data_IF_125278650065
#
_entry.id   IF_125278650065
#
_cell.length_a   1.000
_cell.length_b   1.000
_cell.length_c   1.000
_cell.angle_alpha   90.00
_cell.angle_beta   90.00
_cell.angle_gamma   90.00
#
_symmetry.space_group_name_H-M   'P 1'
#
loop_
_entity.id
_entity.type
_entity.pdbx_description
1 polymer ?
#
# COMPACT_ATOMS: atom_id res chain seq x y z
N UNK A 1 92.48 24.26 -29.40
CA UNK A 1 91.71 24.69 -28.34
C UNK A 1 90.14 24.61 -28.93
N UNK A 2 89.71 23.79 -28.91
CA UNK A 2 88.08 23.53 -29.53
C UNK A 2 87.28 23.59 -27.80
N UNK A 3 86.51 24.43 -27.77
CA UNK A 3 85.30 24.44 -27.05
C UNK A 3 84.22 23.73 -27.23
N UNK A 4 83.51 22.69 -26.94
CA UNK A 4 82.72 21.93 -26.95
C UNK A 4 81.46 22.45 -26.25
N UNK A 5 80.47 23.02 -26.80
CA UNK A 5 79.55 23.78 -26.50
C UNK A 5 77.88 22.42 -26.17
N UNK A 6 77.67 21.68 -24.91
CA UNK A 6 76.70 21.06 -24.80
C UNK A 6 75.56 21.66 -24.49
N UNK A 7 74.70 21.15 -25.82
CA UNK A 7 72.96 21.94 -25.62
C UNK A 7 72.07 20.90 -24.71
N UNK A 8 71.23 21.32 -23.70
CA UNK A 8 70.30 20.57 -22.98
C UNK A 8 68.84 20.95 -23.80
N UNK A 9 68.52 19.28 -24.45
CA UNK A 9 67.26 19.56 -24.74
C UNK A 9 66.74 19.56 -23.61
N UNK A 10 65.68 20.24 -23.44
CA UNK A 10 64.41 20.06 -22.41
C UNK A 10 63.38 19.91 -22.66
N UNK A 11 62.70 18.46 -22.78
CA UNK A 11 61.77 17.67 -23.07
C UNK A 11 60.67 18.15 -21.83
N UNK A 12 59.74 18.82 -22.51
CA UNK A 12 58.29 19.01 -22.15
C UNK A 12 57.29 18.30 -22.03
N UNK A 13 57.66 16.76 -20.97
CA UNK A 13 55.91 16.27 -20.60
C UNK A 13 55.13 16.90 -20.25
N UNK A 14 54.31 16.64 -21.59
CA UNK A 14 52.19 17.17 -21.26
C UNK A 14 51.78 16.10 -20.53
N UNK A 15 51.37 16.93 -19.30
CA UNK A 15 50.15 15.63 -18.59
C UNK A 15 49.21 15.71 -19.06
N UNK A 16 48.76 14.80 -20.28
CA UNK A 16 47.18 14.49 -20.40
C UNK A 16 46.79 14.33 -19.13
N UNK A 17 46.15 15.51 -18.52
CA UNK A 17 44.51 15.15 -17.61
C UNK A 17 43.61 13.89 -18.13
N UNK A 18 43.97 12.84 -17.96
CA UNK A 18 42.63 12.45 -17.97
C UNK A 18 41.50 12.46 -17.54
N UNK A 19 40.66 13.15 -18.02
CA UNK A 19 39.44 13.60 -17.57
C UNK A 19 38.24 11.94 -17.58
N UNK A 20 38.51 11.27 -15.92
CA UNK A 20 37.82 10.44 -15.71
C UNK A 20 36.01 10.74 -15.47
N UNK A 21 35.38 10.12 -16.80
CA UNK A 21 34.30 10.43 -16.39
C UNK A 21 33.65 9.90 -15.54
N UNK A 22 32.82 10.80 -15.08
CA UNK A 22 31.77 10.13 -13.29
C UNK A 22 31.41 8.95 -13.28
N UNK A 23 31.74 7.91 -12.23
CA UNK A 23 30.94 6.86 -11.83
C UNK A 23 29.73 6.32 -12.72
N UNK A 24 29.27 5.78 -13.96
CA UNK A 24 28.05 5.76 -14.23
C UNK A 24 26.85 5.22 -13.18
N UNK A 25 26.33 5.93 -12.91
CA UNK A 25 25.20 5.47 -11.76
C UNK A 25 24.38 4.42 -11.96
N UNK A 26 24.46 3.54 -11.18
CA UNK A 26 23.68 2.15 -11.29
C UNK A 26 22.67 2.18 -11.95
N UNK A 27 22.78 1.91 -12.94
CA UNK A 27 21.49 1.62 -13.84
C UNK A 27 20.13 1.27 -13.06
N UNK A 28 18.90 2.21 -13.57
CA UNK A 28 17.68 2.25 -12.68
C UNK A 28 17.81 0.76 -13.04
N UNK A 29 17.43 0.16 -11.97
CA UNK A 29 16.63 -1.28 -11.69
C UNK A 29 15.14 -1.29 -12.29
N UNK A 30 15.30 -1.73 -13.48
CA UNK A 30 13.96 -1.75 -14.15
C UNK A 30 13.21 -3.38 -13.09
N UNK A 31 11.71 -2.91 -12.98
CA UNK A 31 11.21 -3.85 -11.67
C UNK A 31 11.41 -5.59 -12.22
N UNK A 32 11.35 -6.65 -11.76
CA UNK A 32 12.25 -7.68 -11.90
C UNK A 32 10.90 -8.52 -12.74
N UNK A 33 11.32 -9.09 -14.18
CA UNK A 33 10.32 -10.08 -14.74
C UNK A 33 10.16 -10.69 -14.11
N UNK A 34 8.33 -10.72 -14.13
CA UNK A 34 7.21 -11.76 -13.64
C UNK A 34 7.11 -11.74 -11.87
N UNK A 35 7.82 -10.16 -11.73
CA UNK A 35 6.99 -9.85 -9.75
C UNK A 35 5.77 -9.23 -10.14
N UNK A 36 5.11 -9.58 -8.92
CA UNK A 36 3.95 -8.59 -8.67
C UNK A 36 4.57 -7.10 -7.55
N UNK A 37 4.07 -6.41 -7.87
CA UNK A 37 4.44 -5.05 -6.96
C UNK A 37 3.09 -4.43 -6.51
N UNK A 38 2.74 -4.63 -4.96
CA UNK A 38 1.87 -3.49 -4.46
C UNK A 38 2.30 -2.00 -3.99
N UNK A 39 1.32 -1.54 -4.75
CA UNK A 39 1.66 0.00 -4.89
C UNK A 39 0.54 0.88 -3.72
N UNK A 40 1.43 1.23 -3.33
CA UNK A 40 0.72 2.84 -1.73
C UNK A 40 0.55 4.08 -2.64
N UNK A 41 -0.88 4.30 -3.11
CA UNK A 41 -1.05 5.87 -3.26
C UNK A 41 -1.20 6.38 -2.38
N UNK A 42 -1.62 7.71 -2.60
CA UNK A 42 -2.24 8.74 -1.42
C UNK A 42 -4.05 8.44 -1.63
N UNK A 43 -4.78 8.96 -0.71
CA UNK A 43 -6.31 8.37 -0.77
C UNK A 43 -6.36 7.12 -0.58
N UNK A 44 -5.53 6.21 -0.54
CA UNK A 44 -5.98 4.45 -0.31
C UNK A 44 -6.11 4.32 -1.58
N UNK A 45 -6.11 4.27 -3.11
CA UNK A 45 -6.32 3.93 -4.27
C UNK A 45 -5.12 3.29 -4.57
N UNK A 46 -5.12 1.88 -3.40
CA UNK A 46 -3.83 0.83 -3.95
C UNK A 46 -3.88 0.14 -5.27
N UNK A 47 -3.24 -0.38 -5.86
CA UNK A 47 -2.41 -1.50 -6.71
C UNK A 47 -1.72 -1.98 -6.65
N UNK A 48 -2.26 -2.93 -7.51
CA UNK A 48 -0.64 -4.34 -7.76
C UNK A 48 -0.65 -4.01 -8.95
N UNK A 49 0.62 -4.48 -9.54
CA UNK A 49 0.93 -3.97 -10.83
C UNK A 49 1.69 -5.74 -10.89
N UNK A 50 1.49 -6.38 -11.71
CA UNK A 50 2.11 -8.01 -12.31
C UNK A 50 3.04 -7.86 -13.64
N UNK A 51 4.06 -7.44 -13.56
CA UNK A 51 5.13 -7.75 -14.87
C UNK A 51 5.34 -8.57 -15.18
N UNK A 52 5.10 -9.35 -16.32
CA UNK A 52 5.16 -9.82 -17.35
C UNK A 52 6.75 -10.79 -17.58
N UNK A 53 6.80 -11.78 -17.69
CA UNK A 53 8.39 -12.56 -17.59
C UNK A 53 8.94 -11.95 -18.89
N UNK A 54 8.83 -11.47 -19.62
CA UNK A 54 9.25 -10.67 -20.99
C UNK A 54 9.43 -9.52 -20.62
N UNK A 55 8.78 -8.31 -19.47
CA UNK A 55 8.97 -7.72 -19.73
C UNK A 55 7.99 -6.20 -20.40
N UNK A 56 7.08 -7.27 -21.20
CA UNK A 56 6.28 -6.33 -22.16
C UNK A 56 4.87 -6.08 -21.79
N UNK A 57 4.39 -6.22 -20.47
CA UNK A 57 3.10 -5.98 -20.42
C UNK A 57 3.13 -5.91 -18.69
N UNK A 58 1.90 -5.03 -18.50
CA UNK A 58 2.13 -4.99 -16.63
C UNK A 58 0.47 -5.27 -16.50
N UNK A 59 0.19 -5.83 -15.75
CA UNK A 59 -1.41 -6.40 -15.36
C UNK A 59 -1.10 -5.42 -14.33
N UNK A 60 -2.27 -4.08 -13.97
CA UNK A 60 -2.76 -3.15 -13.25
C UNK A 60 -4.43 -4.47 -12.29
N UNK A 61 -4.00 -4.36 -11.15
CA UNK A 61 -5.19 -4.88 -10.42
C UNK A 61 -5.64 -3.61 -9.16
N UNK A 62 -6.84 -3.06 -9.59
CA UNK A 62 -7.56 -2.30 -8.67
C UNK A 62 -8.04 -2.98 -7.52
N UNK A 63 -8.51 -2.63 -6.20
CA UNK A 63 -9.52 -3.77 -5.62
C UNK A 63 -10.91 -3.21 -6.20
N UNK A 64 -11.60 -3.75 -6.52
CA UNK A 64 -13.36 -3.52 -6.99
C UNK A 64 -13.26 -2.73 -8.20
N UNK A 65 -12.06 -3.05 -8.57
CA UNK A 65 -12.19 -2.98 -10.54
C UNK A 65 -11.41 -4.16 -11.70
N UNK A 66 -11.94 -3.98 -12.89
CA UNK A 66 -11.52 -5.33 -13.89
C UNK A 66 -9.93 -4.89 -13.85
N UNK A 67 -10.05 -5.83 -13.54
CA UNK A 67 -7.86 -5.55 -14.47
C UNK A 67 -7.43 -4.96 -15.83
N UNK A 68 -6.54 -4.59 -15.53
CA UNK A 68 -6.24 -3.80 -16.90
C UNK A 68 -4.85 -4.14 -17.51
N UNK A 69 -4.78 -4.70 -18.82
CA UNK A 69 -3.17 -4.96 -19.23
C UNK A 69 -2.98 -4.18 -20.38
N UNK A 70 -1.47 -3.73 -19.24
CA UNK A 70 -1.23 -2.64 -20.32
C UNK A 70 0.64 -2.90 -21.06
N UNK A 71 0.90 -2.75 -22.32
CA UNK A 71 1.40 -2.47 -23.19
C UNK A 71 3.02 -1.67 -22.99
N UNK A 72 3.96 -2.63 -23.23
CA UNK A 72 5.36 -1.60 -22.66
C UNK A 72 5.12 -0.46 -23.49
N UNK A 73 5.36 0.65 -23.16
CA UNK A 73 5.83 1.60 -24.09
C UNK A 73 7.39 2.39 -23.87
N UNK A 74 8.06 3.10 -24.36
CA UNK A 74 9.67 3.43 -24.53
C UNK A 74 9.68 4.56 -23.66
N UNK A 75 11.00 4.14 -22.87
CA UNK A 75 10.86 5.14 -21.22
C UNK A 75 12.30 4.87 -21.36
N UNK A 76 12.84 6.68 -21.06
CA UNK A 76 14.18 6.38 -21.18
C UNK A 76 15.33 6.39 -19.79
N UNK A 77 14.28 5.84 -18.43
CA UNK A 77 15.07 5.18 -17.52
C UNK A 77 13.48 4.67 -16.66
N UNK A 78 14.29 3.63 -15.94
CA UNK A 78 12.86 2.67 -15.34
C UNK A 78 12.49 2.10 -16.34
N UNK A 79 10.62 2.21 -16.25
CA UNK A 79 9.69 1.14 -16.74
C UNK A 79 8.53 2.12 -17.04
N UNK A 80 7.63 1.82 -18.26
CA UNK A 80 6.55 2.31 -18.44
C UNK A 80 5.58 1.50 -19.06
N UNK A 81 4.84 1.57 -19.11
CA UNK A 81 3.35 0.84 -19.53
C UNK A 81 1.81 1.17 -19.77
N UNK A 82 1.23 1.45 -20.98
CA UNK A 82 0.03 2.24 -20.66
C UNK A 82 -0.78 1.72 -22.28
N UNK A 83 -2.18 2.61 -22.29
CA UNK A 83 -2.98 3.08 -22.92
C UNK A 83 -3.79 4.17 -23.56
N UNK A 84 -4.65 4.26 -23.96
CA UNK A 84 -4.74 5.52 -24.05
C UNK A 84 -5.87 5.95 -23.01
N UNK A 85 -5.97 5.59 -21.73
CA UNK A 85 -6.45 5.57 -20.49
C UNK A 85 -6.05 5.52 -19.56
N UNK A 86 -4.49 4.64 -19.82
CA UNK A 86 -4.21 3.96 -18.37
C UNK A 86 -2.45 4.18 -18.86
N UNK A 87 -1.81 4.60 -18.03
CA UNK A 87 -0.23 4.99 -17.70
C UNK A 87 0.45 4.53 -16.41
N UNK A 88 1.38 3.69 -16.62
CA UNK A 88 1.92 3.36 -15.52
C UNK A 88 3.58 3.66 -15.36
N UNK A 89 4.09 4.74 -15.12
CA UNK A 89 5.16 4.98 -15.36
C UNK A 89 6.37 5.14 -14.16
N UNK A 90 7.13 4.25 -13.76
CA UNK A 90 7.99 4.59 -12.64
C UNK A 90 9.45 3.98 -12.56
N UNK A 91 10.43 4.06 -11.60
CA UNK A 91 11.67 4.25 -11.13
C UNK A 91 11.72 3.80 -10.16
N UNK A 92 12.73 2.58 -9.73
CA UNK A 92 12.48 1.83 -9.07
C UNK A 92 12.01 1.24 -7.53
N UNK A 93 11.22 2.00 -6.77
CA UNK A 93 10.34 1.93 -5.89
C UNK A 93 9.01 3.07 -6.16
N UNK A 94 9.20 3.74 -6.95
CA UNK A 94 8.18 5.30 -7.07
C UNK A 94 7.63 4.90 -8.58
N UNK A 95 6.60 4.86 -8.45
CA UNK A 95 5.62 4.89 -9.63
C UNK A 95 4.57 5.90 -9.61
N UNK A 96 3.97 6.39 -11.05
CA UNK A 96 2.99 7.11 -10.85
C UNK A 96 1.97 6.15 -12.31
N UNK A 97 0.82 6.40 -11.23
CA UNK A 97 -0.63 6.10 -12.26
C UNK A 97 -1.43 6.98 -12.40
N UNK A 98 -1.79 7.09 -14.28
CA UNK A 98 -2.41 7.59 -14.55
C UNK A 98 -3.76 7.30 -15.42
N UNK A 99 -4.38 7.67 -14.52
CA UNK A 99 -6.14 7.06 -15.44
C UNK A 99 -7.24 8.17 -15.76
N UNK A 100 -7.22 8.22 -16.78
CA UNK A 100 -8.39 9.46 -17.60
C UNK A 100 -7.79 10.87 -17.04
N UNK A 101 -6.80 10.75 -17.90
CA UNK A 101 -5.80 12.47 -17.20
C UNK A 101 -5.35 13.04 -15.57
N UNK A 102 -5.77 12.02 -14.86
CA UNK A 102 -5.34 12.26 -13.58
C UNK A 102 -4.18 11.02 -12.91
N UNK A 103 -3.09 11.93 -12.72
CA UNK A 103 -2.23 11.09 -12.27
C UNK A 103 -1.88 10.74 -10.42
N UNK A 104 -1.16 10.02 -10.10
CA UNK A 104 -1.25 9.96 -8.58
C UNK A 104 0.09 9.02 -8.83
N UNK A 105 0.85 9.32 -7.96
CA UNK A 105 2.42 9.02 -7.10
C UNK A 105 2.39 7.80 -5.94
N UNK A 106 2.62 7.07 -6.12
CA UNK A 106 2.79 5.98 -5.62
C UNK A 106 4.01 5.75 -5.32
N UNK A 107 3.73 4.53 -3.68
CA UNK A 107 5.46 4.33 -3.50
C UNK A 107 5.36 2.39 -3.36
N UNK A 108 5.78 1.46 -3.52
CA UNK A 108 6.15 0.10 -3.63
C UNK A 108 6.05 -0.22 -2.16
N UNK A 109 5.20 -0.87 -2.24
CA UNK A 109 4.85 -2.15 -1.04
C UNK A 109 6.17 -2.72 -0.58
N UNK A 110 7.02 -2.90 -0.01
CA UNK A 110 7.95 -4.00 0.46
C UNK A 110 9.12 -3.98 0.22
N UNK A 111 9.82 -4.51 -0.66
CA UNK A 111 11.16 -4.16 -1.23
C UNK A 111 11.70 -5.34 -2.50
N UNK A 112 11.04 -4.98 -3.92
CA UNK A 112 11.04 -5.50 -4.73
C UNK A 112 12.44 -5.56 -4.95
N UNK A 113 12.75 -7.17 -5.56
CA UNK A 113 14.28 -7.34 -6.36
C UNK A 113 15.21 -7.93 -4.63
N UNK A 114 14.92 -7.29 -3.19
CA UNK A 114 15.56 -8.24 -2.68
C UNK A 114 15.02 -9.72 -2.50
N UNK A 115 15.90 -10.52 -1.57
CA UNK A 115 15.60 -11.55 -1.18
C UNK A 115 14.58 -12.03 0.23
N UNK A 116 13.73 -12.66 0.42
CA UNK A 116 13.02 -12.65 1.51
C UNK A 116 13.77 -12.86 2.97
N UNK A 117 13.55 -11.71 3.99
CA UNK A 117 14.03 -11.60 5.35
C UNK A 117 13.40 -12.31 6.50
N UNK A 118 14.13 -13.26 6.91
CA UNK A 118 13.03 -13.93 8.20
C UNK A 118 13.92 -13.54 9.81
N UNK A 119 13.33 -12.81 10.08
CA UNK A 119 13.57 -12.28 11.65
C UNK A 119 12.99 -13.27 12.91
N UNK A 120 13.56 -13.85 13.87
CA UNK A 120 13.06 -14.31 15.22
C UNK A 120 13.49 -13.53 16.87
N UNK A 121 12.18 -14.05 17.34
CA UNK A 121 12.72 -13.92 19.03
C UNK A 121 11.76 -13.77 19.75
N UNK A 122 11.87 -14.23 20.70
CA UNK A 122 10.40 -14.39 21.75
C UNK A 122 9.46 -14.90 21.32
N UNK A 123 9.82 -16.14 20.35
CA UNK A 123 8.63 -17.35 20.07
C UNK A 123 8.03 -16.77 18.60
N UNK A 124 8.30 -15.65 18.45
CA UNK A 124 7.42 -14.92 16.96
C UNK A 124 8.55 -14.89 15.97
N UNK A 125 8.25 -15.52 14.77
CA UNK A 125 9.04 -15.48 13.11
C UNK A 125 8.29 -14.83 12.27
N UNK A 126 8.73 -13.83 11.62
CA UNK A 126 8.55 -12.99 10.78
C UNK A 126 9.19 -13.55 9.54
N UNK A 127 8.57 -13.71 8.35
CA UNK A 127 9.53 -13.01 6.96
C UNK A 127 8.71 -12.49 6.33
N UNK A 128 9.42 -11.57 5.49
CA UNK A 128 9.32 -10.19 4.67
C UNK A 128 9.35 -10.64 3.46
N UNK A 129 8.54 -10.67 2.77
CA UNK A 129 8.74 -10.86 1.27
C UNK A 129 8.59 -9.77 0.39
N UNK A 130 9.65 -9.42 -0.52
CA UNK A 130 9.70 -8.48 -1.50
C UNK A 130 8.81 -7.57 -2.12
N UNK A 131 7.79 -8.33 -2.26
CA UNK A 131 6.22 -8.28 -2.43
C UNK A 131 5.71 -7.57 -1.73
N UNK A 132 5.81 -7.20 -0.55
CA UNK A 132 5.21 -6.42 0.50
C UNK A 132 4.16 -7.39 1.12
N UNK A 133 4.33 -8.94 0.99
CA UNK A 133 3.75 -9.72 2.01
C UNK A 133 4.44 -10.64 3.24
N UNK A 134 4.00 -10.00 4.64
CA UNK A 134 4.65 -10.88 5.64
C UNK A 134 3.61 -12.48 5.86
N UNK A 135 4.32 -13.18 5.99
CA UNK A 135 3.79 -14.34 7.04
C UNK A 135 4.66 -14.50 8.43
N UNK A 136 3.56 -14.95 9.34
CA UNK A 136 4.24 -14.62 10.60
C UNK A 136 3.87 -16.21 11.11
N UNK A 137 5.07 -16.69 11.75
CA UNK A 137 4.16 -17.94 13.04
C UNK A 137 5.02 -17.63 14.71
N UNK A 138 3.51 -17.64 15.22
CA UNK A 138 3.57 -17.18 16.79
C UNK A 138 3.76 -18.53 17.40
N UNK A 139 4.52 -18.47 18.30
CA UNK A 139 4.74 -19.65 19.12
C UNK A 139 4.88 -19.53 20.82
N UNK A 140 4.71 -18.01 21.23
CA UNK A 140 5.03 -17.65 22.25
C UNK A 140 3.41 -17.87 23.31
N UNK A 141 2.64 -18.44 23.37
CA UNK A 141 1.83 -18.87 23.67
C UNK A 141 1.87 -20.04 23.80
N UNK A 142 0.47 -20.81 24.20
CA UNK A 142 -0.08 -22.20 24.12
C UNK A 142 -0.25 -22.86 23.28
N UNK A 143 -0.61 -22.05 22.12
CA UNK A 143 -1.16 -22.40 20.72
C UNK A 143 0.07 -21.57 19.70
N UNK A 144 0.37 -22.45 18.45
CA UNK A 144 1.53 -21.89 17.68
C UNK A 144 -0.09 -21.30 16.83
N UNK A 145 0.12 -20.50 16.14
CA UNK A 145 -0.45 -19.60 15.45
C UNK A 145 0.27 -18.96 14.62
N UNK A 146 -0.89 -18.69 12.77
CA UNK A 146 0.29 -18.39 11.53
C UNK A 146 -0.55 -17.24 11.04
N UNK A 147 -0.07 -16.75 10.75
CA UNK A 147 -0.89 -15.10 9.65
C UNK A 147 0.56 -14.93 8.65
N UNK A 148 -0.63 -14.22 8.19
CA UNK A 148 -0.40 -13.66 6.84
C UNK A 148 -0.70 -11.99 6.39
N UNK A 149 -0.40 -11.51 5.93
CA UNK A 149 -0.69 -9.72 5.73
C UNK A 149 0.44 -9.38 4.79
N UNK A 150 0.15 -7.95 4.81
CA UNK A 150 1.07 -6.99 4.19
C UNK A 150 2.48 -6.26 5.27
N UNK A 151 3.00 -5.62 4.97
CA UNK A 151 4.11 -5.13 5.63
C UNK A 151 4.51 -3.99 4.49
N UNK A 152 5.07 -2.65 5.15
CA UNK A 152 5.38 -1.30 4.52
C UNK A 152 6.11 -0.93 5.70
N UNK A 153 7.31 -0.06 5.13
CA UNK A 153 7.80 1.09 5.47
C UNK A 153 7.75 2.29 5.64
N UNK A 154 7.39 2.63 6.84
CA UNK A 154 6.64 3.80 7.16
C UNK A 154 7.85 4.85 7.87
N UNK A 155 7.35 6.00 7.06
CA UNK A 155 8.84 7.14 8.09
C UNK A 155 7.71 7.62 8.66
N UNK A 156 7.62 8.08 10.03
CA UNK A 156 7.02 8.57 10.95
C UNK A 156 7.65 8.84 12.08
N UNK A 157 8.20 9.61 12.14
CA UNK A 157 9.48 9.96 13.29
C UNK A 157 10.87 9.41 13.41
N UNK A 158 10.74 8.28 12.51
CA UNK A 158 12.00 7.33 12.30
C UNK A 158 11.50 6.01 11.07
N UNK A 159 12.35 5.16 10.85
CA UNK A 159 12.06 4.20 10.10
C UNK A 159 11.24 2.75 10.98
N UNK A 160 10.56 2.72 10.00
CA UNK A 160 9.42 1.62 11.14
C UNK A 160 8.55 0.67 10.06
N UNK A 161 8.97 -0.62 10.41
CA UNK A 161 8.19 -1.95 10.07
C UNK A 161 7.26 -1.77 10.23
N UNK A 162 5.80 -1.83 9.90
CA UNK A 162 4.33 -2.29 9.96
C UNK A 162 3.61 -3.27 9.49
N UNK A 163 3.41 -3.92 10.31
CA UNK A 163 2.54 -5.08 9.81
C UNK A 163 1.17 -5.00 9.81
N UNK A 164 0.36 -5.49 8.61
CA UNK A 164 -1.40 -5.42 8.79
C UNK A 164 -1.84 -6.70 8.16
N UNK A 165 -2.67 -7.20 9.30
CA UNK A 165 -4.19 -8.49 8.63
C UNK A 165 -3.44 -9.31 9.84
N UNK A 166 -4.16 -10.56 9.53
CA UNK A 166 -3.72 -11.56 10.38
C UNK A 166 -4.93 -11.33 11.62
N UNK A 167 -4.19 -11.90 13.12
CA UNK A 167 -5.05 -12.18 14.29
C UNK A 167 -5.15 -10.42 14.88
N UNK A 168 -4.05 -9.70 14.50
CA UNK A 168 -3.47 -8.77 15.57
C UNK A 168 -3.48 -7.76 14.24
N UNK A 169 -4.63 -6.51 14.18
CA UNK A 169 -4.65 -5.91 12.89
C UNK A 169 -3.45 -4.82 12.36
N UNK A 170 -2.69 -4.53 13.60
CA UNK A 170 -1.45 -3.72 13.60
C UNK A 170 -0.36 -4.13 14.33
N UNK A 171 1.05 -4.35 13.60
CA UNK A 171 2.21 -4.41 14.59
C UNK A 171 3.21 -3.55 13.84
N UNK A 172 3.82 -2.89 15.06
CA UNK A 172 5.22 -1.87 14.63
C UNK A 172 6.46 -2.02 15.21
N UNK A 173 7.06 -2.20 14.38
CA UNK A 173 8.49 -2.78 14.57
C UNK A 173 9.49 -1.07 14.43
N UNK A 174 10.50 -1.08 15.34
CA UNK A 174 11.47 0.17 14.71
C UNK A 174 12.58 -1.05 13.75
N UNK A 175 12.71 -0.47 12.65
CA UNK A 175 13.92 -1.53 12.16
C UNK A 175 15.24 -0.92 12.40
N UNK A 176 16.49 -1.55 13.14
CA UNK A 176 17.81 -1.40 13.36
C UNK A 176 18.71 -1.72 13.06
N UNK A 177 19.71 -1.01 11.98
CA UNK A 177 20.68 -1.32 11.03
C UNK A 177 19.79 -2.78 9.99
N UNK A 178 18.85 -2.89 9.56
CA UNK A 178 18.34 -3.62 9.07
C UNK A 178 18.11 -5.25 9.12
N UNK A 179 18.93 -5.53 10.43
CA UNK A 179 19.07 -7.09 11.15
C UNK A 179 18.45 -6.76 12.83
N UNK A 180 17.74 -6.22 12.81
CA UNK A 180 17.16 -6.04 14.21
C UNK A 180 15.50 -5.64 13.78
N UNK A 181 14.21 -6.27 14.32
CA UNK A 181 13.13 -5.46 14.85
C UNK A 181 12.89 -5.30 15.95
N UNK A 182 12.78 -4.15 16.48
CA UNK A 182 12.32 -3.65 18.26
C UNK A 182 10.87 -3.46 17.63
N UNK A 183 9.96 -4.28 18.93
CA UNK A 183 8.79 -4.16 18.70
C UNK A 183 8.11 -3.06 19.97
N UNK A 184 7.40 -2.36 19.83
CA UNK A 184 7.14 -1.16 20.81
C UNK A 184 6.94 -1.54 22.11
N UNK A 185 6.99 -2.76 23.04
CA UNK A 185 7.07 -3.30 23.97
C UNK A 185 8.72 -3.41 24.25
N UNK A 186 9.45 -3.22 23.46
CA UNK A 186 11.20 -3.85 23.85
C UNK A 186 11.25 -4.94 22.98
N UNK A 187 10.49 -6.03 22.95
CA UNK A 187 11.13 -7.34 22.75
C UNK A 187 11.79 -7.45 20.97
N UNK A 188 12.79 -8.00 20.70
CA UNK A 188 14.04 -7.71 19.48
C UNK A 188 13.78 -9.06 19.05
N UNK A 189 13.61 -9.09 17.65
CA UNK A 189 13.58 -9.88 16.86
C UNK A 189 14.87 -9.69 15.78
N UNK A 190 15.77 -10.47 15.99
CA UNK A 190 17.60 -10.58 14.99
C UNK A 190 16.72 -11.57 13.85
N UNK A 191 17.75 -11.02 12.77
CA UNK A 191 17.45 -11.22 11.62
C UNK A 191 18.36 -13.10 11.79
N UNK A 192 17.13 -13.64 11.17
CA UNK A 192 17.66 -15.47 11.05
C UNK A 192 18.52 -15.58 9.38
N UNK A 193 19.02 -16.91 9.38
CA UNK A 193 19.50 -17.22 8.25
C UNK A 193 18.31 -18.62 8.33
N UNK A 194 17.05 -18.59 8.64
CA UNK A 194 16.24 -19.91 8.18
C UNK A 194 15.63 -18.94 7.26
N UNK A 195 14.78 -21.12 6.28
CA UNK A 195 14.10 -20.44 4.83
C UNK A 195 12.85 -19.50 5.32
N UNK A 196 12.31 -18.69 4.32
CA UNK A 196 10.95 -18.34 4.52
C UNK A 196 9.83 -19.34 4.97
N UNK A 197 8.91 -18.78 5.88
CA UNK A 197 8.12 -19.78 6.27
C UNK A 197 6.88 -19.78 5.03
N UNK A 198 6.74 -20.83 5.14
CA UNK A 198 5.90 -21.64 4.26
C UNK A 198 4.78 -22.46 4.94
N UNK A 199 3.89 -21.90 5.45
CA UNK A 199 2.92 -22.85 6.46
C UNK A 199 1.65 -22.57 5.72
N UNK A 200 0.73 -23.52 6.38
CA UNK A 200 -0.74 -23.14 5.70
C UNK A 200 -1.02 -22.37 6.41
N UNK A 201 -2.00 -21.71 5.55
CA UNK A 201 -2.52 -20.15 6.02
C UNK A 201 -4.11 -21.07 5.46
N UNK A 202 -4.78 -19.95 6.52
CA UNK A 202 -6.75 -19.18 6.18
C UNK A 202 -6.87 -18.35 5.62
N UNK A 203 -6.68 -18.29 4.06
CA UNK A 203 -6.83 -17.87 3.49
C UNK A 203 -8.28 -16.85 2.67
N UNK A 204 -8.45 -15.57 3.06
CA UNK A 204 -9.94 -15.49 2.41
C UNK A 204 -9.91 -14.74 0.84
N UNK A 205 -10.73 -14.51 0.31
CA UNK A 205 -10.75 -13.76 -1.03
C UNK A 205 -11.66 -13.83 -1.19
N UNK A 206 -11.26 -13.01 -2.72
CA UNK A 206 -12.17 -13.40 -4.24
C UNK A 206 -12.15 -14.39 -5.00
N UNK A 207 -12.64 -15.25 -5.93
CA UNK A 207 -12.03 -16.77 -6.57
C UNK A 207 -12.86 -15.52 -7.46
N UNK A 208 -12.67 -16.08 -8.80
CA UNK A 208 -13.02 -16.21 -10.32
C UNK A 208 -12.29 -16.69 -11.16
N UNK A 209 -13.14 -17.91 -11.73
CA UNK A 209 -12.73 -18.49 -12.88
C UNK A 209 -12.38 -17.35 -14.20
N UNK A 210 -10.79 -17.94 -14.82
CA UNK A 210 -10.52 -17.46 -15.99
C UNK A 210 -10.16 -18.45 -17.15
N UNK A 211 -9.82 -17.87 -18.49
CA UNK A 211 -9.29 -18.54 -19.37
C UNK A 211 -8.22 -19.20 -19.26
N UNK A 212 -7.47 -18.75 -18.73
CA UNK A 212 -6.26 -18.87 -18.13
C UNK A 212 -6.37 -20.07 -16.71
N UNK A 213 -7.26 -20.41 -16.21
CA UNK A 213 -7.13 -20.85 -14.90
C UNK A 213 -7.61 -20.01 -13.81
N UNK A 214 -8.10 -20.50 -12.21
CA UNK A 214 -8.50 -19.89 -11.33
C UNK A 214 -7.74 -18.71 -10.70
N UNK A 215 -8.29 -17.07 -10.80
CA UNK A 215 -7.95 -16.56 -9.58
C UNK A 215 -7.83 -15.96 -8.69
N UNK A 216 -7.29 -15.55 -7.60
CA UNK A 216 -7.81 -15.44 -6.03
C UNK A 216 -6.92 -14.30 -5.99
N UNK A 217 -7.99 -13.16 -5.84
CA UNK A 217 -7.25 -11.82 -5.19
C UNK A 217 -7.89 -12.33 -3.25
N UNK A 218 -6.59 -12.24 -2.52
CA UNK A 218 -6.73 -12.36 -1.11
C UNK A 218 -6.89 -10.52 -0.55
N UNK A 219 -7.95 -11.06 0.17
CA UNK A 219 -8.25 -9.98 1.18
C UNK A 219 -7.91 -9.06 2.25
N UNK A 220 -6.58 -9.42 2.61
CA UNK A 220 -5.86 -8.89 3.73
C UNK A 220 -4.95 -8.00 2.85
N UNK A 221 -3.81 -8.65 1.84
CA UNK A 221 -3.02 -8.40 0.96
C UNK A 221 -3.45 -7.62 -0.26
N UNK A 222 -4.69 -7.03 -1.19
CA UNK A 222 -4.84 -7.16 -1.81
C UNK A 222 -4.47 -8.17 -3.15
N UNK A 223 -3.94 -8.94 -3.51
CA UNK A 223 -3.31 -9.39 -4.26
C UNK A 223 -4.11 -10.15 -5.01
N UNK A 224 -3.62 -10.71 -6.36
CA UNK A 224 -3.84 -11.65 -6.73
C UNK A 224 -3.21 -12.51 -7.51
N UNK A 225 -3.44 -13.78 -7.40
CA UNK A 225 -2.68 -15.01 -7.31
C UNK A 225 -3.66 -16.06 -8.19
N UNK A 226 -2.55 -16.69 -9.43
CA UNK A 226 -3.03 -17.85 -9.97
C UNK A 226 -3.27 -19.19 -8.86
N UNK A 227 -4.49 -19.60 -9.05
CA UNK A 227 -4.51 -20.69 -8.26
C UNK A 227 -3.81 -22.19 -8.86
N UNK A 228 -3.28 -22.75 -8.49
CA UNK A 228 -2.70 -24.09 -9.02
C UNK A 228 -3.51 -25.23 -8.93
N UNK A 229 -3.85 -25.32 -10.07
CA UNK A 229 -4.74 -26.55 -10.78
C UNK A 229 -4.36 -28.04 -10.07
N UNK A 230 -4.86 -27.85 -8.54
CA UNK A 230 -4.56 -28.69 -7.90
C UNK A 230 -5.12 -28.78 -6.44
N UNK A 231 -5.40 -30.07 -5.48
CA UNK A 231 -5.74 -29.68 -4.61
C UNK A 231 -7.55 -29.21 -4.60
N UNK A 232 -8.09 -28.08 -3.93
CA UNK A 232 -9.28 -27.96 -3.77
C UNK A 232 -9.60 -26.64 -5.25
N UNK A 233 -8.75 -26.85 -6.29
CA UNK A 233 -9.03 -25.89 -7.23
C UNK A 233 -10.46 -26.34 -8.21
N UNK A 234 -10.52 -27.70 -8.06
CA UNK A 234 -11.34 -28.14 -9.22
C UNK A 234 -12.95 -28.12 -8.08
N UNK A 235 -12.67 -27.73 -6.96
CA UNK A 235 -13.97 -27.37 -6.10
C UNK A 235 -14.60 -25.92 -6.08
N UNK A 236 -13.54 -25.33 -6.55
CA UNK A 236 -13.78 -23.68 -6.39
C UNK A 236 -14.22 -23.29 -7.73
N UNK A 237 -13.61 -24.11 -8.80
CA UNK A 237 -14.20 -23.81 -10.24
C UNK A 237 -15.56 -24.49 -10.17
N UNK A 238 -15.95 -25.32 -9.72
CA UNK A 238 -17.13 -25.87 -9.70
C UNK A 238 -18.25 -24.62 -9.28
N UNK A 239 -17.76 -24.64 -7.85
CA UNK A 239 -18.78 -23.71 -6.83
C UNK A 239 -18.71 -22.16 -7.44
N UNK A 240 -18.05 -21.87 -7.92
CA UNK A 240 -17.99 -20.36 -9.14
C UNK A 240 -19.04 -20.59 -10.42
N UNK A 241 -18.97 -21.59 -11.58
CA UNK A 241 -19.68 -21.68 -11.59
C UNK A 241 -20.65 -22.30 -11.56
N UNK A 242 -21.43 -22.96 -10.76
CA UNK A 242 -22.80 -23.03 -10.26
C UNK A 242 -23.58 -21.70 -9.32
N UNK A 243 -22.65 -20.94 -8.56
CA UNK A 243 -23.04 -19.55 -7.84
C UNK A 243 -23.08 -18.52 -9.15
N UNK A 244 -22.40 -18.18 -10.18
CA UNK A 244 -21.89 -17.06 -11.01
C UNK A 244 -22.70 -17.32 -12.41
N UNK A 245 -23.70 -16.47 -12.48
CA UNK A 245 -23.82 -16.44 -14.08
C UNK A 245 -23.42 -15.72 -15.19
N UNK A 246 -22.27 -14.57 -14.84
CA UNK A 246 -21.92 -14.17 -15.34
C UNK A 246 -20.31 -14.33 -15.27
N UNK A 247 -19.26 -14.29 -16.36
CA UNK A 247 -18.14 -14.19 -16.19
C UNK A 247 -17.21 -13.11 -15.50
N UNK A 248 -17.86 -12.44 -15.03
CA UNK A 248 -17.45 -11.09 -14.47
C UNK A 248 -17.85 -10.89 -12.98
N UNK A 249 -18.51 -12.45 -12.63
CA UNK A 249 -18.56 -12.15 -11.27
C UNK A 249 -17.72 -12.82 -10.22
N UNK A 250 -17.36 -12.63 -9.23
CA UNK A 250 -16.22 -12.67 -8.22
C UNK A 250 -16.87 -13.45 -7.19
N UNK A 251 -16.63 -14.35 -6.58
CA UNK A 251 -17.03 -15.28 -5.28
C UNK A 251 -16.26 -15.29 -4.05
N UNK A 252 -17.29 -14.72 -2.94
CA UNK A 252 -15.97 -14.46 -1.97
C UNK A 252 -15.50 -16.28 -1.30
N UNK A 253 -14.73 -16.54 -0.90
CA UNK A 253 -14.44 -17.97 -0.30
C UNK A 253 -12.88 -17.77 0.69
N UNK A 254 -14.01 -18.65 1.21
CA UNK A 254 -12.30 -19.16 2.15
C UNK A 254 -11.92 -20.38 2.53
N UNK A 255 -10.64 -20.76 2.27
CA UNK A 255 -9.53 -21.82 1.76
C UNK A 255 -8.47 -21.73 3.11
N UNK A 256 -8.69 -23.10 3.11
CA UNK A 256 -6.80 -23.31 3.50
C UNK A 256 -5.81 -23.72 2.52
N UNK A 257 -4.55 -23.53 2.62
CA UNK A 257 -3.62 -23.29 1.44
C UNK A 257 -2.54 -22.86 1.61
N UNK A 258 -1.38 -22.67 0.73
CA UNK A 258 0.03 -22.16 0.80
C UNK A 258 -0.43 -20.90 -0.48
N UNK A 259 0.82 -19.80 -0.12
CA UNK A 259 1.38 -19.17 -1.13
C UNK A 259 2.72 -19.46 -1.71
N UNK A 260 3.01 -20.07 -2.85
CA UNK A 260 4.46 -20.56 -3.59
C UNK A 260 4.65 -19.92 -4.36
N UNK A 261 5.96 -19.31 -4.81
CA UNK A 261 5.96 -18.85 -5.85
C UNK A 261 5.11 -18.12 -6.50
N UNK A 262 4.34 -17.38 -5.74
CA UNK A 262 2.88 -16.49 -6.82
C UNK A 262 1.81 -17.12 -7.26
N UNK A 263 1.90 -18.05 -6.88
CA UNK A 263 0.89 -18.87 -6.48
C UNK A 263 -0.15 -19.28 -5.19
N UNK A 264 -1.12 -19.87 -5.77
CA UNK A 264 -2.00 -19.96 -4.20
C UNK A 264 -2.25 -21.43 -4.73
N UNK A 265 -1.80 -22.21 -3.72
CA UNK A 265 -2.36 -23.88 -3.65
C UNK A 265 -3.39 -24.09 -2.58
N UNK A 266 -4.70 -24.09 -2.95
CA UNK A 266 -5.40 -23.99 -2.33
C UNK A 266 -5.78 -25.79 -2.18
N UNK A 267 -5.68 -26.49 -0.68
CA UNK A 267 -5.92 -27.67 -0.07
C UNK A 267 -7.30 -27.71 0.06
N UNK A 268 -7.89 -27.02 0.60
CA UNK A 268 -9.19 -27.15 1.23
C UNK A 268 -10.33 -26.17 1.02
N UNK A 269 -11.40 -26.29 0.08
CA UNK A 269 -12.39 -24.65 0.53
C UNK A 269 -13.09 -25.44 1.64
N UNK A 270 -13.01 -23.80 2.20
CA UNK A 270 -13.93 -24.30 3.64
C UNK A 270 -15.04 -23.51 3.57
N UNK A 271 -15.53 -22.28 3.06
CA UNK A 271 -16.72 -21.58 2.91
C UNK A 271 -16.64 -20.62 1.42
N UNK A 272 -18.04 -20.80 1.18
CA UNK A 272 -18.23 -20.06 0.17
C UNK A 272 -19.34 -18.83 0.24
N UNK A 273 -19.36 -17.53 -0.41
CA UNK A 273 -20.57 -16.59 -0.16
C UNK A 273 -20.88 -15.76 -1.68
N UNK A 274 -21.70 -16.03 -2.08
CA UNK A 274 -22.36 -15.56 -3.39
C UNK A 274 -21.99 -13.82 -3.46
N UNK A 275 -22.68 -13.45 -2.13
CA UNK A 275 -22.46 -11.41 -1.97
C UNK A 275 -21.52 -11.42 -1.28
N UNK A 276 -20.56 -11.89 -0.75
CA UNK A 276 -19.35 -11.65 0.15
C UNK A 276 -18.55 -10.95 -0.29
N UNK A 277 -17.66 -9.71 0.36
CA UNK A 277 -17.07 -9.32 0.03
C UNK A 277 -16.02 -9.05 0.75
N UNK A 278 -14.60 -8.53 0.49
CA UNK A 278 -13.51 -8.48 1.67
C UNK A 278 -13.62 -7.63 2.79
N UNK A 279 -13.32 -8.04 3.97
CA UNK A 279 -13.40 -6.90 5.03
C UNK A 279 -12.62 -5.76 4.66
N UNK A 280 -13.51 -4.75 4.94
CA UNK A 280 -12.64 -3.11 4.99
C UNK A 280 -11.32 -3.34 6.17
N UNK A 281 -10.49 -3.16 5.77
CA UNK A 281 -9.48 -2.76 6.31
C UNK A 281 -8.73 -1.55 6.91
N UNK A 282 -8.66 -1.26 7.98
CA UNK A 282 -8.28 -0.06 8.59
C UNK A 282 -6.76 0.17 7.70
N UNK A 283 -7.11 1.62 7.58
CA UNK A 283 -6.21 2.53 6.62
C UNK A 283 -4.87 2.33 6.99
N UNK A 284 -3.77 2.55 6.15
CA UNK A 284 -2.56 2.88 6.29
C UNK A 284 -2.67 4.23 6.78
N UNK A 285 -1.63 4.65 7.72
CA UNK A 285 -1.04 6.12 8.13
C UNK A 285 -1.07 6.56 6.80
N UNK A 286 -0.13 6.02 5.53
CA UNK A 286 0.35 6.75 4.74
C UNK A 286 -0.82 7.06 4.04
N UNK A 287 -1.66 6.32 3.81
CA UNK A 287 -2.95 6.30 2.94
C UNK A 287 -3.71 7.39 3.76
N UNK A 288 -3.53 7.69 4.70
CA UNK A 288 -4.43 8.80 5.45
C UNK A 288 -3.92 10.29 5.19
N UNK A 289 -2.70 10.16 5.30
CA UNK A 289 -1.80 11.47 5.54
C UNK A 289 -1.26 11.62 4.31
N UNK A 290 -1.40 13.41 4.05
CA UNK A 290 -0.61 14.19 3.11
C UNK A 290 -1.65 14.15 2.03
N UNK A 291 -2.90 13.57 1.89
CA UNK A 291 -3.94 13.40 0.99
C UNK A 291 -4.69 14.52 1.60
N UNK A 292 -5.07 15.54 1.12
CA UNK A 292 -6.51 16.52 0.80
C UNK A 292 -7.91 15.65 1.12
N UNK A 293 -8.54 15.29 1.88
CA UNK A 293 -9.57 14.63 2.11
C UNK A 293 -11.16 15.86 2.15
N UNK A 294 -11.56 15.92 0.85
CA UNK A 294 -12.96 16.32 0.78
C UNK A 294 -14.32 15.57 1.19
N UNK A 295 -14.91 16.24 2.26
CA UNK A 295 -15.79 15.85 3.27
C UNK A 295 -17.42 15.94 2.04
N UNK A 296 -17.75 14.92 2.29
CA UNK A 296 -18.96 14.77 1.29
C UNK A 296 -20.43 14.39 2.09
N UNK A 297 -20.50 13.91 3.32
CA UNK A 297 -21.38 13.71 4.36
C UNK A 297 -20.93 13.64 5.90
N UNK A 298 -21.47 14.77 6.38
CA UNK A 298 -21.57 14.54 8.28
C UNK A 298 -22.73 13.88 9.02
N UNK A 299 -22.73 12.95 9.64
CA UNK A 299 -23.50 12.59 10.32
C UNK A 299 -24.93 11.46 9.00
N UNK A 300 -24.94 11.60 7.92
CA UNK A 300 -25.39 11.45 6.41
C UNK A 300 -26.07 12.50 5.83
N UNK A 301 -25.74 13.28 6.32
CA UNK A 301 -26.46 14.74 5.61
C UNK A 301 -25.10 15.50 4.32
N UNK A 302 -25.14 15.88 3.36
CA UNK A 302 -24.30 16.46 2.49
C UNK A 302 -23.86 17.55 3.40
N UNK A 303 -22.56 18.22 3.33
CA UNK A 303 -22.70 19.82 3.85
C UNK A 303 -23.47 20.76 2.71
N UNK A 304 -23.86 21.65 3.55
CA UNK A 304 -24.42 22.60 2.64
C UNK A 304 -23.26 23.86 2.41
N UNK A 305 -23.03 23.76 0.92
CA UNK A 305 -22.20 25.33 0.41
C UNK A 305 -22.72 25.92 -0.99
N UNK A 306 -22.66 26.86 -0.97
CA UNK A 306 -22.69 27.35 -2.31
C UNK A 306 -21.67 27.63 -3.47
N UNK A 307 -20.72 27.90 -3.12
CA UNK A 307 -19.27 27.82 -3.80
C UNK A 307 -18.24 26.93 -3.01
N UNK A 308 -17.50 25.38 -4.20
CA UNK A 308 -16.64 24.60 -4.09
C UNK A 308 -15.84 24.72 -3.17
N UNK A 309 -15.46 26.17 -3.05
CA UNK A 309 -14.14 26.91 -1.94
C UNK A 309 -14.56 26.19 -0.84
N UNK A 310 -16.03 26.96 -0.44
CA UNK A 310 -16.37 26.96 0.63
C UNK A 310 -16.92 25.12 1.30
N UNK A 311 -16.52 23.91 0.18
CA UNK A 311 -16.57 22.67 0.63
C UNK A 311 -15.92 22.45 2.14
N UNK A 312 -16.28 21.55 3.04
CA UNK A 312 -15.38 21.26 4.17
C UNK A 312 -14.15 20.68 3.59
N UNK A 313 -13.00 20.53 4.02
CA UNK A 313 -11.86 19.52 3.89
C UNK A 313 -11.06 19.33 5.02
N UNK A 314 -10.48 18.27 5.08
CA UNK A 314 -9.24 18.00 6.04
C UNK A 314 -7.97 17.47 5.44
N UNK A 315 -7.16 17.79 6.30
CA UNK A 315 -5.62 16.95 5.51
C UNK A 315 -5.16 16.50 7.17
N UNK A 316 -4.77 15.62 7.41
CA UNK A 316 -3.27 14.66 8.47
C UNK A 316 -1.83 14.97 7.40
N UNK A 317 -1.01 15.31 8.63
CA UNK A 317 0.48 15.61 8.21
C UNK A 317 0.76 14.52 8.79
N UNK A 318 2.46 14.18 8.62
CA UNK A 318 3.04 12.96 9.39
C UNK A 318 3.65 13.14 10.78
N UNK A 319 3.36 14.54 11.17
CA UNK A 319 3.46 14.76 12.40
C UNK A 319 2.51 14.98 14.15
N UNK A 320 1.54 14.45 12.80
CA UNK A 320 0.32 14.00 14.40
C UNK A 320 -0.58 15.38 14.11
N UNK A 321 -0.64 16.29 13.33
CA UNK A 321 -1.17 17.61 13.12
C UNK A 321 -2.23 17.35 11.92
N UNK A 322 -3.31 17.97 12.04
CA UNK A 322 -4.39 18.27 11.18
C UNK A 322 -4.56 19.71 10.67
N UNK A 323 -4.83 19.78 9.35
CA UNK A 323 -5.38 21.08 9.30
C UNK A 323 -6.34 21.14 7.93
N UNK A 324 -7.47 21.99 7.68
CA UNK A 324 -8.44 22.45 7.08
C UNK A 324 -9.39 23.10 7.18
N UNK A 325 -10.74 23.22 6.53
CA UNK A 325 -11.45 23.98 7.01
C UNK A 325 -12.51 23.68 7.03
N UNK A 326 -13.48 24.19 7.67
CA UNK A 326 -15.47 23.72 8.26
C UNK A 326 -15.76 24.11 6.95
N UNK A 327 -15.73 25.09 5.76
CA UNK A 327 -16.41 25.39 5.09
C UNK A 327 -16.42 26.99 5.37
N UNK A 328 -16.40 27.47 6.25
CA UNK A 328 -16.33 29.13 6.35
C UNK A 328 -14.83 29.43 7.12
N UNK A 329 -14.58 28.53 8.09
CA UNK A 329 -13.60 29.01 8.77
C UNK A 329 -12.43 27.65 8.26
N UNK A 330 -10.99 28.76 8.74
CA UNK A 330 -10.30 27.46 8.96
C UNK A 330 -9.79 26.69 9.54
N UNK A 331 -9.57 25.67 10.41
CA UNK A 331 -9.16 24.77 10.96
C UNK A 331 -7.89 24.16 11.40
N UNK A 332 -7.62 23.74 12.71
CA UNK A 332 -6.13 23.07 12.69
C UNK A 332 -6.62 22.13 14.33
N UNK A 333 -5.69 21.28 14.88
CA UNK A 333 -5.40 20.73 16.15
C UNK A 333 -4.63 19.50 15.64
N UNK A 334 -4.18 18.47 16.39
CA UNK A 334 -3.41 17.25 16.64
C UNK A 334 -4.46 16.47 16.89
N UNK A 335 -4.00 14.98 15.73
CA UNK A 335 -4.88 13.74 16.21
C UNK A 335 -3.62 12.46 16.78
N UNK A 336 -3.93 11.79 16.69
CA UNK A 336 -3.75 10.09 17.33
C UNK A 336 -3.68 9.36 16.27
N UNK A 337 -3.16 8.28 15.72
CA UNK A 337 -3.71 7.68 14.73
C UNK A 337 -2.46 6.06 15.56
N UNK A 338 -3.24 5.07 16.19
CA UNK A 338 -2.67 4.25 16.48
C UNK A 338 -3.28 2.53 16.44
N UNK A 339 -2.89 1.93 16.65
CA UNK A 339 -3.82 0.26 16.25
C UNK A 339 -5.07 0.17 17.00
N UNK A 340 -5.58 1.40 18.10
CA UNK A 340 -6.83 1.24 18.53
C UNK A 340 -7.74 2.49 17.71
N UNK A 341 -7.03 3.20 16.41
CA UNK A 341 -8.24 3.65 16.00
C UNK A 341 -7.61 5.46 15.87
N UNK A 342 -8.46 5.81 15.06
CA UNK A 342 -7.80 7.46 14.83
C UNK A 342 -8.95 8.43 15.42
N UNK A 343 -7.84 8.91 16.71
CA UNK A 343 -8.94 10.30 16.85
C UNK A 343 -8.35 11.78 17.07
N UNK A 344 -9.23 12.70 17.24
CA UNK A 344 -9.06 14.08 17.05
C UNK A 344 -8.80 14.85 18.20
N UNK A 345 -7.81 15.51 18.80
CA UNK A 345 -8.00 16.59 19.74
C UNK A 345 -8.25 17.76 19.50
N UNK A 346 -9.18 18.49 20.40
CA UNK A 346 -10.08 19.64 20.42
C UNK A 346 -9.21 20.45 19.08
N UNK A 347 -10.58 20.95 18.61
CA UNK A 347 -10.06 21.72 17.57
C UNK A 347 -10.15 22.86 17.72
N UNK A 348 -8.96 23.72 17.08
CA UNK A 348 -8.69 25.31 16.94
C UNK A 348 -9.54 25.68 15.26
N UNK A 349 -10.50 26.56 15.34
CA UNK A 349 -10.86 27.51 14.62
C UNK A 349 -10.91 28.77 14.78
N UNK A 350 -10.44 29.36 13.18
CA UNK A 350 -10.84 31.18 13.10
C UNK A 350 -12.24 31.38 13.60
N UNK A 351 -12.34 32.80 13.60
CA UNK A 351 -13.82 33.52 14.05
C UNK A 351 -14.46 34.37 13.06
N UNK A 352 -14.34 33.71 11.74
CA UNK A 352 -14.98 34.47 10.74
C UNK A 352 -16.67 34.77 11.00
N UNK A 353 -17.41 35.52 11.24
CA UNK A 353 -19.14 35.47 10.49
C UNK A 353 -19.03 34.66 9.72
N UNK A 354 -19.50 33.53 9.93
CA UNK A 354 -20.54 32.77 9.01
C UNK A 354 -22.08 33.31 8.76
N UNK A 355 -22.33 32.96 7.44
CA UNK A 355 -23.63 32.92 7.45
C UNK A 355 -24.68 31.55 8.05
N UNK A 356 -25.47 31.60 8.47
CA UNK A 356 -26.28 30.60 9.51
C UNK A 356 -26.06 29.26 9.23
N UNK A 357 -26.44 29.05 8.12
CA UNK A 357 -26.75 27.80 7.29
C UNK A 357 -24.70 27.19 7.24
N UNK A 358 -23.87 27.71 6.86
CA UNK A 358 -22.69 27.62 7.42
C UNK A 358 -22.07 27.33 8.48
N UNK A 359 -22.36 28.16 9.92
CA UNK A 359 -22.10 28.09 11.07
C UNK A 359 -22.81 26.88 11.34
N UNK A 360 -23.97 26.35 11.28
CA UNK A 360 -24.72 25.10 11.78
C UNK A 360 -24.38 24.30 11.33
N UNK A 361 -23.60 24.10 9.54
CA UNK A 361 -22.65 23.09 9.15
C UNK A 361 -21.39 23.07 10.11
N UNK A 362 -20.71 23.85 10.25
CA UNK A 362 -19.32 23.73 10.92
C UNK A 362 -19.39 23.08 12.26
N UNK A 363 -20.66 23.76 12.77
CA UNK A 363 -20.61 22.97 14.50
C UNK A 363 -20.67 21.23 14.35
N UNK A 364 -21.57 21.27 13.25
CA UNK A 364 -22.10 19.68 13.10
C UNK A 364 -20.21 19.00 12.47
N UNK A 365 -20.16 20.02 11.99
CA UNK A 365 -18.72 19.28 11.24
C UNK A 365 -17.35 18.68 12.47
N UNK A 366 -17.36 19.84 13.29
CA UNK A 366 -16.36 19.66 14.42
C UNK A 366 -17.15 18.78 15.10
N UNK A 367 -18.49 18.67 15.54
CA UNK A 367 -18.64 17.46 16.47
C UNK A 367 -18.54 16.08 16.16
N UNK A 368 -19.04 15.63 15.18
CA UNK A 368 -18.48 14.84 14.24
C UNK A 368 -16.64 14.50 14.49
N UNK A 369 -16.37 15.13 14.22
CA UNK A 369 -14.63 15.08 14.23
C UNK A 369 -14.11 14.69 15.15
N UNK A 370 -14.90 15.50 16.26
CA UNK A 370 -14.30 14.86 17.82
C UNK A 370 -14.47 13.67 18.59
N UNK A 371 -16.09 12.75 17.76
CA UNK A 371 -16.64 12.22 18.29
C UNK A 371 -15.81 10.85 16.96
N UNK A 372 -15.14 10.62 16.30
CA UNK A 372 -14.23 9.74 15.70
C UNK A 372 -13.33 8.93 16.19
N UNK A 373 -13.15 7.80 16.30
CA UNK A 373 -12.34 7.08 16.74
C UNK A 373 -12.21 5.86 15.99
N UNK A 374 -12.74 5.41 15.25
CA UNK A 374 -11.72 4.86 13.76
C UNK A 374 -12.30 5.29 12.57
N UNK A 375 -11.17 4.38 11.29
CA UNK A 375 -11.18 4.86 10.27
C UNK A 375 -11.10 3.67 9.39
N UNK A 376 -11.64 3.67 8.17
CA UNK A 376 -12.14 2.82 7.19
C UNK A 376 -11.63 3.59 5.83
N UNK A 377 -11.10 3.19 4.78
CA UNK A 377 -10.84 3.23 4.08
C UNK A 377 -11.39 1.99 2.62
N UNK A 378 -11.78 2.85 1.95
CA UNK A 378 -12.56 1.86 0.42
C UNK A 378 -11.73 2.53 -1.07
N UNK A 379 -10.96 2.31 -1.48
CA UNK A 379 -10.58 3.16 -2.89
C UNK A 379 -10.66 4.37 -2.52
N UNK A 380 -11.00 5.78 -2.74
CA UNK A 380 -10.09 7.20 -2.46
C UNK A 380 -11.61 7.12 -1.23
N UNK A 381 -12.41 6.72 -0.66
CA UNK A 381 -13.37 7.15 0.24
C UNK A 381 -13.10 6.99 1.22
N UNK A 382 -13.01 7.74 2.77
CA UNK A 382 -12.36 7.32 3.54
C UNK A 382 -13.57 7.89 4.63
N UNK A 383 -14.39 6.80 5.25
CA UNK A 383 -15.41 6.70 6.24
C UNK A 383 -14.68 7.16 7.64
N UNK A 384 -15.18 7.83 8.35
CA UNK A 384 -14.71 8.29 9.96
C UNK A 384 -15.67 7.78 10.63
N UNK A 385 -15.46 6.77 11.60
CA UNK A 385 -16.48 6.21 12.51
C UNK A 385 -16.03 5.94 13.99
N UNK A 386 -17.46 6.71 14.89
CA UNK A 386 -17.40 6.92 16.29
C UNK A 386 -17.07 5.62 16.79
N UNK A 387 -16.96 5.27 18.29
CA UNK A 387 -16.77 4.13 19.35
C UNK A 387 -18.22 3.12 18.63
N UNK A 388 -19.14 3.68 18.17
CA UNK A 388 -20.27 2.52 18.16
C UNK A 388 -19.87 1.38 17.00
N UNK A 389 -19.01 2.47 16.20
CA UNK A 389 -19.34 1.90 14.66
C UNK A 389 -19.71 2.58 13.52
N UNK A 390 -20.45 3.75 14.20
CA UNK A 390 -21.79 4.77 12.98
C UNK A 390 -20.57 5.30 12.67
N UNK A 391 -20.79 5.95 11.48
CA UNK A 391 -20.32 6.34 10.36
C UNK A 391 -20.75 7.87 10.90
N UNK A 392 -19.86 9.25 10.51
CA UNK A 392 -20.09 10.38 11.65
C UNK A 392 -19.41 11.17 10.20
N UNK A 393 -18.27 10.80 9.50
CA UNK A 393 -18.35 11.38 8.11
C UNK A 393 -17.38 10.81 7.15
N UNK A 394 -18.28 10.77 5.79
CA UNK A 394 -17.54 10.40 4.96
C UNK A 394 -16.72 11.72 3.76
N UNK A 395 -15.44 11.30 3.44
CA UNK A 395 -15.22 11.79 2.90
C UNK A 395 -14.50 11.22 1.48
N UNK A 396 -13.71 12.20 0.66
CA UNK A 396 -13.11 11.58 -0.57
C UNK A 396 -11.71 12.39 -1.06
N UNK A 397 -10.99 11.32 -1.36
CA UNK A 397 -9.28 11.87 -1.35
C UNK A 397 -9.61 12.78 -2.67
N UNK A 398 -9.38 14.25 -2.95
CA UNK A 398 -8.71 14.91 -4.03
C UNK A 398 -7.42 14.22 -4.65
N UNK A 399 -7.97 13.23 -5.92
CA UNK A 399 -6.47 13.11 -7.16
C UNK A 399 -5.87 14.82 -7.20
N UNK A 400 -4.30 14.72 -6.77
CA UNK A 400 -3.46 16.12 -7.28
C UNK A 400 -3.56 16.14 -9.04
#
# INVERSE_FOLDING_TARGET
MRKLALLAMLAATAAQAQSQAPPAEPAAQAQPPGAQVMYACPGGSDFAAAFSKEGDLATISVPGQPEVELPRQPSGSGFAFGDSYYELSGRGREATLTAGGRSMRCHAIGRPGEPPRTYQGGGLTITLFPDGIFRLRDRSGANESVDIGQWAQEVDGGVRMVLRGGTVARRVFREDDGDKLVAENGSVLERASADPIDDRFRLTGLYRDSQNGGLFTECLTGRTFEVAPSGAEPDLERAWTEATPSKEAQLYVEIMGRVVSGEVRAERLLSLKRDGACPALAPRSSALRETEWRVIEVDGERPAYDDWRQRPRLRLDDHGKFSGSTGCNSMSGSYQLDPEGLRFEPVAVTLIGCPPALAAGEKRFIDALSAVRQAQLVGTTLDLLDATGKRRLRLDARGR
#
